data_IF_526273196430
#
_entry.id   IF_526273196430
#
_cell.length_a   1.000
_cell.length_b   1.000
_cell.length_c   1.000
_cell.angle_alpha   90.00
_cell.angle_beta   90.00
_cell.angle_gamma   90.00
#
_symmetry.space_group_name_H-M   'P 1'
#
loop_
_entity.id
_entity.type
_entity.pdbx_description
1 polymer ?
#
# COMPACT_ATOMS: atom_id res chain seq x y z
N UNK A 1 1.10 6.25 -9.53
CA UNK A 1 1.16 7.06 -8.15
C UNK A 1 0.55 8.07 -7.98
N UNK A 2 -0.45 8.47 -8.53
CA UNK A 2 -1.89 8.71 -7.74
C UNK A 2 -2.92 8.21 -7.70
N UNK A 3 -3.57 7.97 -6.73
CA UNK A 3 -4.25 6.94 -6.03
C UNK A 3 -5.90 7.15 -5.87
N UNK A 4 -6.61 7.07 -5.71
CA UNK A 4 -7.95 7.37 -4.92
C UNK A 4 -8.45 5.89 -4.19
N UNK A 5 -9.06 6.81 -2.72
CA UNK A 5 -9.43 5.85 -1.37
C UNK A 5 -10.45 6.76 -1.66
N UNK A 6 -11.76 6.11 -1.43
CA UNK A 6 -13.03 7.05 -1.74
C UNK A 6 -12.86 8.43 -1.87
N UNK A 7 -12.59 9.58 -1.24
CA UNK A 7 -12.82 10.81 -1.64
C UNK A 7 -11.19 11.47 -1.67
N UNK A 8 -10.47 10.80 -0.87
CA UNK A 8 -9.41 10.94 -0.75
C UNK A 8 -8.51 10.59 -2.11
N UNK A 9 -7.60 11.66 -2.77
CA UNK A 9 -6.52 11.35 -3.20
C UNK A 9 -5.46 11.65 -3.01
N UNK A 10 -4.12 10.67 -3.12
CA UNK A 10 -2.88 10.70 -2.79
C UNK A 10 -1.77 10.72 -4.09
N UNK A 11 -0.92 11.72 -3.70
CA UNK A 11 -0.04 11.44 -5.08
C UNK A 11 1.32 11.61 -4.53
N UNK A 12 2.60 10.89 -5.12
CA UNK A 12 3.85 10.46 -5.06
C UNK A 12 4.54 9.79 -5.47
N UNK A 13 5.97 8.97 -4.60
CA UNK A 13 5.97 7.72 -4.71
C UNK A 13 5.12 7.14 -4.24
N UNK A 14 5.13 5.60 -4.57
CA UNK A 14 4.39 4.22 -4.02
C UNK A 14 5.02 4.23 -2.72
N UNK A 15 6.01 4.87 -2.38
CA UNK A 15 6.60 4.55 -1.14
C UNK A 15 5.70 6.38 0.03
N UNK A 16 6.07 6.91 -0.49
CA UNK A 16 5.70 8.35 0.12
C UNK A 16 3.80 7.95 0.11
N UNK A 17 3.57 7.30 -0.77
CA UNK A 17 1.41 7.13 -0.20
C UNK A 17 1.43 6.40 0.71
N UNK A 18 2.03 4.98 0.61
CA UNK A 18 1.77 4.35 1.74
C UNK A 18 2.56 4.92 3.24
N UNK A 19 3.82 5.78 3.07
CA UNK A 19 3.91 5.96 3.92
C UNK A 19 3.09 7.52 4.86
N UNK A 20 2.47 8.12 3.94
CA UNK A 20 1.18 8.84 4.04
C UNK A 20 -0.21 7.66 4.67
N UNK A 21 -0.54 6.63 4.10
CA UNK A 21 -1.92 6.12 4.43
C UNK A 21 -1.23 5.68 6.24
N UNK A 22 0.47 4.79 6.42
CA UNK A 22 0.88 4.43 7.65
C UNK A 22 0.61 5.54 8.67
N UNK A 23 1.19 6.88 8.65
CA UNK A 23 1.09 8.06 9.56
C UNK A 23 -0.76 8.40 9.35
N UNK A 24 -1.63 7.65 8.46
CA UNK A 24 -3.18 8.22 9.39
C UNK A 24 -3.48 6.85 10.13
N UNK A 25 -3.41 6.22 10.17
CA UNK A 25 -3.59 4.96 10.74
C UNK A 25 -3.12 4.40 11.81
N UNK A 26 -1.90 4.58 11.87
CA UNK A 26 -0.98 4.62 13.06
C UNK A 26 -0.62 5.18 14.00
N UNK A 27 -0.29 4.80 14.85
CA UNK A 27 0.86 6.11 15.69
C UNK A 27 2.02 5.91 15.22
N UNK A 28 2.82 6.52 14.85
CA UNK A 28 4.47 6.45 14.23
C UNK A 28 5.60 5.31 15.12
N UNK A 29 5.24 5.24 16.23
CA UNK A 29 5.87 4.46 17.36
C UNK A 29 5.50 2.63 17.15
N UNK A 30 4.16 2.44 16.62
CA UNK A 30 3.41 1.24 16.88
C UNK A 30 4.01 0.58 15.28
N UNK A 31 4.62 1.30 13.99
CA UNK A 31 4.73 0.89 12.92
C UNK A 31 6.03 1.90 12.55
N UNK A 32 7.05 1.09 12.63
CA UNK A 32 8.88 1.90 12.73
C UNK A 32 8.76 2.83 11.09
N UNK A 33 8.65 1.63 10.28
CA UNK A 33 8.77 1.96 8.56
C UNK A 33 7.39 1.64 7.82
N UNK A 34 7.62 2.00 6.50
CA UNK A 34 6.77 1.92 5.39
C UNK A 34 6.91 0.36 5.02
N UNK A 35 8.39 -0.43 4.78
CA UNK A 35 8.33 -1.51 4.41
C UNK A 35 7.26 -2.72 5.34
N UNK A 36 7.41 -2.58 6.71
CA UNK A 36 7.02 -3.43 7.50
C UNK A 36 5.21 -2.73 7.17
N UNK A 37 4.79 -1.52 7.28
CA UNK A 37 3.45 -1.19 7.03
C UNK A 37 3.34 -2.14 5.71
N UNK A 38 3.44 -2.09 4.71
CA UNK A 38 3.55 -2.71 3.27
C UNK A 38 3.00 -4.34 3.98
N UNK A 39 4.32 -5.26 4.19
CA UNK A 39 4.09 -6.77 4.77
C UNK A 39 3.35 -6.64 5.49
N UNK A 40 2.38 -5.72 6.37
CA UNK A 40 1.77 -5.64 6.96
C UNK A 40 0.08 -6.14 6.43
N UNK A 41 0.02 -4.88 5.56
CA UNK A 41 -1.30 -4.63 4.96
C UNK A 41 -1.20 -5.95 3.73
N UNK A 42 -0.17 -6.69 2.98
CA UNK A 42 0.02 -7.60 2.29
C UNK A 42 -0.98 -8.63 3.12
N UNK A 43 -0.23 -9.07 4.35
CA UNK A 43 -0.72 -10.22 5.17
C UNK A 43 -2.31 -10.24 5.25
N UNK A 44 -2.89 -8.72 5.68
CA UNK A 44 -4.20 -8.71 5.44
C UNK A 44 -4.94 -8.72 4.64
N UNK A 45 -4.34 -8.40 3.05
CA UNK A 45 -4.82 -8.48 1.99
C UNK A 45 -5.15 -9.98 1.89
N UNK A 46 -4.16 -11.02 1.75
CA UNK A 46 -4.33 -12.20 1.95
C UNK A 46 -5.16 -13.06 2.62
N UNK A 47 -4.89 -12.59 3.61
CA UNK A 47 -5.89 -13.31 4.73
C UNK A 47 -7.33 -12.64 3.96
N UNK A 48 -7.88 -12.04 3.93
CA UNK A 48 -9.07 -11.33 4.22
C UNK A 48 -9.76 -12.08 2.32
N UNK A 49 -8.68 -11.94 1.25
CA UNK A 49 -9.22 -12.27 -0.14
C UNK A 49 -8.83 -13.80 -0.80
N UNK A 50 -7.67 -14.05 0.93
CA UNK A 50 -7.33 -15.80 0.02
C UNK A 50 -6.63 -15.74 -1.48
N UNK A 51 -6.40 -14.25 -2.00
CA UNK A 51 -5.13 -13.70 -3.09
C UNK A 51 -4.05 -13.31 -2.78
N UNK A 52 -3.03 -14.74 -2.69
CA UNK A 52 -1.61 -14.61 -2.54
C UNK A 52 -0.66 -14.13 -3.35
N UNK A 53 -0.09 -12.97 -3.43
CA UNK A 53 0.76 -12.60 -4.67
C UNK A 53 2.62 -12.43 -3.31
N UNK A 54 3.80 -12.66 -4.03
CA UNK A 54 4.69 -12.38 -4.02
C UNK A 54 5.09 -10.74 -3.81
N UNK A 55 5.68 -10.03 -2.90
CA UNK A 55 6.49 -8.81 -2.94
C UNK A 55 8.00 -9.11 -2.86
N UNK A 56 8.75 -7.77 -4.20
CA UNK A 56 9.88 -8.12 -4.34
C UNK A 56 10.85 -7.46 -3.13
N UNK A 57 11.93 -8.34 -2.65
CA UNK A 57 12.58 -8.44 -1.44
C UNK A 57 13.50 -6.85 -2.01
N UNK A 58 13.77 -6.20 -0.62
CA UNK A 58 14.67 -4.63 -0.76
C UNK A 58 14.23 -3.61 -1.65
N UNK A 59 13.05 -3.59 -2.02
CA UNK A 59 12.79 -2.51 -3.23
C UNK A 59 11.24 -2.65 -2.68
N UNK A 60 11.36 -1.01 -1.56
CA UNK A 60 9.92 -0.59 -0.84
C UNK A 60 9.20 0.46 -2.33
N UNK A 61 10.06 0.95 -2.72
CA UNK A 61 8.75 1.66 -3.88
C UNK A 61 8.40 0.02 -5.07
N UNK A 62 8.92 -0.68 -5.60
CA UNK A 62 8.18 -1.53 -6.04
C UNK A 62 7.43 -2.62 -5.38
N UNK A 63 7.93 -2.62 -4.14
CA UNK A 63 6.52 -3.26 -2.98
C UNK A 63 5.56 -2.68 -3.11
N UNK A 64 5.38 -0.87 -2.87
CA UNK A 64 4.28 -0.64 -2.67
C UNK A 64 3.41 -0.26 -4.17
N UNK A 65 4.09 -0.09 -4.78
CA UNK A 65 3.65 0.07 -6.63
C UNK A 65 2.50 -1.49 -6.38
N UNK A 66 3.61 -2.73 -6.40
CA UNK A 66 2.93 -4.11 -6.74
C UNK A 66 1.40 -4.22 -5.29
N UNK A 67 1.76 -3.39 -4.20
CA UNK A 67 0.66 -3.32 -3.81
C UNK A 67 -0.73 -2.65 -3.97
N UNK A 68 -0.38 -1.49 -4.54
CA UNK A 68 -1.34 -0.49 -5.63
C UNK A 68 -1.95 -1.13 -6.32
N UNK A 69 -1.71 -1.72 -7.20
CA UNK A 69 -2.09 -3.04 -8.11
C UNK A 69 -2.92 -3.80 -7.62
N UNK A 70 -2.63 -4.87 -6.41
CA UNK A 70 -3.43 -5.77 -6.12
C UNK A 70 -4.51 -4.96 -5.47
N UNK A 71 -4.34 -4.04 -4.43
CA UNK A 71 -5.30 -3.46 -3.99
C UNK A 71 -6.49 -2.93 -5.21
N UNK A 72 -6.00 -2.17 -5.90
CA UNK A 72 -7.12 -1.59 -7.33
C UNK A 72 -7.38 -3.11 -7.70
N UNK A 73 -7.13 -3.98 -7.77
CA UNK A 73 -7.69 -5.16 -9.05
C UNK A 73 -8.76 -5.86 -7.89
N UNK A 74 -8.63 -5.55 -6.79
CA UNK A 74 -9.86 -5.93 -5.50
C UNK A 74 -10.95 -5.31 -5.34
N UNK A 75 -10.59 -3.79 -5.65
CA UNK A 75 -11.69 -2.93 -5.91
C UNK A 75 -11.24 -1.62 -4.97
N UNK A 76 -10.27 -1.74 -4.02
CA UNK A 76 -10.04 -1.18 -2.66
C UNK A 76 -9.82 0.22 -3.11
N UNK A 77 -8.86 0.38 -4.05
CA UNK A 77 -9.11 1.90 -4.81
C UNK A 77 -8.71 1.94 -6.24
N UNK A 78 -8.52 3.15 -6.54
CA UNK A 78 -8.35 3.34 -8.00
C UNK A 78 -7.11 4.04 -7.69
N UNK A 79 -6.34 3.54 -8.68
CA UNK A 79 -5.18 4.33 -9.82
C UNK A 79 -5.52 4.96 -10.83
N UNK A 80 -5.06 6.51 -10.58
CA UNK A 80 -5.44 7.29 -11.64
C UNK A 80 -4.71 7.99 -12.83
N UNK A 81 -3.11 7.77 -12.25
CA UNK A 81 -2.36 8.21 -12.91
C UNK A 81 -1.26 7.57 -12.66
N UNK A 82 0.36 7.91 -13.21
CA UNK A 82 1.81 7.72 -12.94
C UNK A 82 2.50 8.08 -11.98
#
# INVERSE_FOLDING_TARGET
MKIRIEEDILSGTGAEIMDQLRARVFDPTEFPDTESYIWFLRNNVVRTTGLDFPLPEGDVEQQARMMFSQLAKVGALTILED
#
